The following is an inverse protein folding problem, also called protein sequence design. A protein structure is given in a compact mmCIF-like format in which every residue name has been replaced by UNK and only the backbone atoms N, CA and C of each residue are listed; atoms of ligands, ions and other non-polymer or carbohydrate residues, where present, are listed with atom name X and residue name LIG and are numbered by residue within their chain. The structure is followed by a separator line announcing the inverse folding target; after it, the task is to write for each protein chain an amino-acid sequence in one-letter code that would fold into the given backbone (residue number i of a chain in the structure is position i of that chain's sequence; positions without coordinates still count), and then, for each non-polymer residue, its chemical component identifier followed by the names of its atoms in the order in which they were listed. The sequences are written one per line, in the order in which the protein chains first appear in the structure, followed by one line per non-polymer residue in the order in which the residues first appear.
data_IF_360862259279
#
_entry.id   IF_360862259279
#
_cell.length_a   1.000
_cell.length_b   1.000
_cell.length_c   1.000
_cell.angle_alpha   90.00
_cell.angle_beta   90.00
_cell.angle_gamma   90.00
#
_symmetry.space_group_name_H-M   'P 1'
#
loop_
_entity.id
_entity.type
_entity.pdbx_description
1 polymer ?
#
# COMPACT_ATOMS: atom_id res chain seq x y z
N UNK A 1 -14.44 -1.90 21.26
CA UNK A 1 -13.13 -1.08 21.29
C UNK A 1 -13.93 0.05 21.03
N UNK A 2 -12.95 1.28 21.75
CA UNK A 2 -13.68 2.56 22.13
C UNK A 2 -13.00 3.08 20.99
N UNK A 3 -13.67 4.00 19.92
CA UNK A 3 -13.21 4.69 19.24
C UNK A 3 -11.55 5.78 19.35
N UNK A 4 -10.71 5.03 19.53
CA UNK A 4 -9.26 6.18 19.85
C UNK A 4 -9.18 6.99 18.57
N UNK A 5 -9.76 6.38 17.58
CA UNK A 5 -9.34 7.38 15.93
C UNK A 5 -10.53 7.81 15.07
N UNK A 6 -9.87 8.89 15.01
CA UNK A 6 -10.89 9.47 13.99
C UNK A 6 -11.16 8.81 12.78
N UNK A 7 -12.12 9.21 12.28
CA UNK A 7 -12.75 8.26 10.94
C UNK A 7 -11.25 8.33 10.27
N UNK A 8 -10.72 9.68 9.69
CA UNK A 8 -9.50 10.07 8.74
C UNK A 8 -8.21 9.21 9.42
N UNK A 9 -8.21 9.26 10.70
CA UNK A 9 -6.74 8.59 11.08
C UNK A 9 -6.84 7.11 10.52
N UNK A 10 -8.24 6.07 10.60
CA UNK A 10 -8.67 5.08 10.76
C UNK A 10 -8.35 4.82 9.06
N UNK A 11 -8.47 5.76 8.04
CA UNK A 11 -8.27 5.37 6.78
C UNK A 11 -6.80 5.75 6.60
N UNK A 12 -6.48 7.10 7.22
CA UNK A 12 -4.65 6.94 6.94
C UNK A 12 -3.61 5.92 7.30
N UNK A 13 -4.69 4.96 8.33
CA UNK A 13 -3.82 3.58 9.06
C UNK A 13 -3.75 3.12 7.99
N UNK A 14 -5.26 2.81 7.24
CA UNK A 14 -5.66 1.67 6.81
C UNK A 14 -5.13 1.54 5.20
N UNK A 15 -5.27 2.61 5.04
CA UNK A 15 -4.27 2.89 3.09
C UNK A 15 -3.22 3.21 3.07
N UNK A 16 -1.99 3.62 4.33
CA UNK A 16 -0.81 4.12 4.40
C UNK A 16 0.15 3.03 4.28
N UNK A 17 0.57 2.29 4.98
CA UNK A 17 1.52 1.30 5.25
C UNK A 17 1.38 -0.10 5.56
N UNK A 18 0.04 -0.37 5.29
CA UNK A 18 -0.93 -1.89 5.53
C UNK A 18 -0.51 -2.97 4.92
N UNK A 19 0.29 -2.76 3.71
CA UNK A 19 0.83 -3.95 2.57
C UNK A 19 2.14 -3.75 2.60
N UNK A 20 3.12 -3.39 3.14
CA UNK A 20 4.37 -2.76 2.92
C UNK A 20 5.35 -3.51 4.47
N UNK A 21 6.01 -5.04 3.09
CA UNK A 21 6.35 -5.96 3.58
C UNK A 21 7.51 -6.13 2.86
N UNK A 22 8.19 -6.60 3.96
CA UNK A 22 9.96 -6.85 3.89
C UNK A 22 10.04 -8.25 2.74
N UNK A 23 9.07 -9.29 2.96
CA UNK A 23 8.76 -10.14 2.51
C UNK A 23 8.27 -10.18 1.03
N UNK A 24 7.37 -9.52 0.90
CA UNK A 24 6.37 -9.22 -0.31
C UNK A 24 7.25 -8.27 -1.13
N UNK A 25 7.96 -7.19 -1.09
CA UNK A 25 9.16 -6.39 -1.46
C UNK A 25 10.13 -7.28 -2.01
N UNK A 26 10.59 -8.37 -1.71
CA UNK A 26 11.75 -9.34 -2.15
C UNK A 26 11.28 -10.31 -3.19
N UNK A 27 9.93 -10.53 -3.05
CA UNK A 27 9.02 -11.16 -4.08
C UNK A 27 9.33 -10.63 -5.56
N UNK A 28 8.34 -9.55 -4.94
CA UNK A 28 8.71 -8.45 -5.96
C UNK A 28 9.72 -8.09 -7.12
N UNK A 29 10.58 -7.65 -6.63
CA UNK A 29 11.87 -7.90 -6.57
C UNK A 29 12.98 -8.55 -7.60
N UNK A 30 12.32 -10.03 -7.00
CA UNK A 30 13.02 -10.73 -7.86
C UNK A 30 11.72 -11.33 -9.41
N UNK A 31 10.58 -11.11 -9.06
CA UNK A 31 10.18 -10.44 -10.55
C UNK A 31 10.73 -9.98 -11.31
N UNK A 32 10.80 -8.76 -10.71
CA UNK A 32 11.40 -7.62 -11.87
C UNK A 32 12.62 -7.77 -11.99
N UNK A 33 13.09 -8.58 -11.56
CA UNK A 33 15.14 -8.63 -11.40
C UNK A 33 15.65 -7.45 -11.34
N UNK A 34 15.57 -7.00 -9.86
CA UNK A 34 15.68 -5.92 -8.98
C UNK A 34 16.69 -6.00 -8.07
N UNK A 35 16.97 -7.16 -7.79
CA UNK A 35 17.83 -8.29 -6.99
C UNK A 35 19.37 -7.75 -6.77
N UNK A 36 19.63 -7.16 -7.79
CA UNK A 36 20.60 -6.72 -7.80
C UNK A 36 21.31 -5.44 -7.22
N UNK A 37 19.71 -4.54 -7.33
CA UNK A 37 19.58 -3.11 -6.96
C UNK A 37 18.56 -2.60 -5.90
N UNK A 38 18.58 -4.43 -4.87
CA UNK A 38 17.89 -4.43 -3.91
C UNK A 38 17.89 -3.36 -2.83
N UNK A 39 19.09 -2.84 -2.48
CA UNK A 39 19.50 -1.71 -1.10
C UNK A 39 18.68 -0.60 -1.77
N UNK A 40 18.99 -0.44 -2.83
CA UNK A 40 18.55 1.07 -3.40
C UNK A 40 16.79 0.59 -3.70
N UNK A 41 16.54 -0.34 -4.31
CA UNK A 41 14.94 -0.39 -4.52
C UNK A 41 14.16 -0.71 -3.02
N UNK A 42 14.74 -1.33 -1.88
CA UNK A 42 13.82 -1.70 -0.67
C UNK A 42 13.70 0.19 0.21
N UNK A 43 15.00 0.82 0.08
CA UNK A 43 14.77 2.19 0.78
C UNK A 43 14.45 3.53 -0.22
N UNK A 44 14.32 3.12 -1.19
CA UNK A 44 13.54 3.96 -2.05
C UNK A 44 12.13 4.06 -1.79
N UNK A 45 11.69 2.75 -2.23
CA UNK A 45 10.11 2.25 -2.30
C UNK A 45 9.68 2.58 -0.87
N UNK A 46 10.36 2.40 0.33
CA UNK A 46 9.81 3.18 1.71
C UNK A 46 9.61 4.33 1.80
N UNK A 47 10.78 5.54 1.39
CA UNK A 47 10.81 6.94 1.09
C UNK A 47 9.49 7.40 0.67
N UNK A 48 9.29 6.62 -0.32
CA UNK A 48 8.33 7.02 -1.82
C UNK A 48 7.08 6.44 -1.11
N UNK A 49 6.74 5.54 -0.63
CA UNK A 49 5.37 5.32 -0.08
C UNK A 49 5.16 6.16 1.04
N UNK A 50 6.07 6.66 2.04
CA UNK A 50 5.73 7.45 3.38
C UNK A 50 5.66 8.83 2.48
N UNK A 51 6.19 9.63 1.66
CA UNK A 51 5.85 10.50 0.66
C UNK A 51 4.23 10.72 0.43
N UNK A 52 4.32 9.67 -0.91
CA UNK A 52 2.78 9.22 -1.17
C UNK A 52 1.56 9.28 -0.08
N UNK A 53 1.86 8.68 1.11
CA UNK A 53 0.80 8.73 2.22
C UNK A 53 0.81 10.18 2.84
N UNK A 54 1.73 10.62 3.20
CA UNK A 54 1.90 12.36 3.66
C UNK A 54 1.03 13.24 2.42
N UNK A 55 1.21 12.84 1.66
CA UNK A 55 0.66 13.93 0.09
C UNK A 55 -0.81 13.49 0.27
N UNK A 56 -1.31 12.02 0.04
CA UNK A 56 -2.88 11.39 -0.08
C UNK A 56 -3.74 11.90 1.51
N UNK A 57 -2.87 11.77 2.73
CA UNK A 57 -3.31 11.87 3.96
C UNK A 57 -3.71 13.65 3.92
N UNK A 58 -3.44 14.65 2.76
CA UNK A 58 -4.04 15.98 2.93
C UNK A 58 -4.68 16.73 1.98
N UNK A 59 -4.93 15.70 0.75
CA UNK A 59 -5.58 15.87 -0.68
C UNK A 59 -7.07 15.17 -0.30
N UNK A 60 -8.36 15.40 -0.83
CA UNK A 60 -9.29 14.94 -1.30
C UNK A 60 -9.00 13.48 -1.69
N UNK A 61 -9.74 12.48 -1.52
CA UNK A 61 -10.98 12.17 -0.18
C UNK A 61 -10.65 12.03 0.73
N UNK A 62 -9.29 11.75 1.65
CA UNK A 62 -8.96 11.77 2.74
C UNK A 62 -9.43 12.80 3.48
N UNK A 63 -8.47 14.01 3.35
CA UNK A 63 -8.75 15.20 3.66
C UNK A 63 -10.28 15.75 4.45
N UNK A 64 -11.42 15.10 3.15
CA UNK A 64 -12.84 15.33 4.17
C UNK A 64 -12.94 14.59 4.82
N UNK A 65 -12.93 13.67 4.99
CA UNK A 65 -13.12 12.64 6.51
C UNK A 65 -13.18 13.69 7.89
N UNK A 66 -13.93 13.34 8.59
CA UNK A 66 -14.21 13.79 10.15
C UNK A 66 -13.12 13.49 11.08
N UNK A 67 -12.65 14.53 11.38
CA UNK A 67 -11.36 14.12 12.31
C UNK A 67 -11.25 14.66 13.89
N UNK A 68 -12.92 14.19 13.78
CA UNK A 68 -12.92 14.97 15.12
C UNK A 68 -13.49 13.64 16.21
N UNK A 69 -12.40 13.51 16.70
CA UNK A 69 -12.65 12.73 18.21
C UNK A 69 -12.44 13.40 20.05
N UNK A 70 -13.15 12.77 20.29
CA UNK A 70 -13.06 13.41 21.91
C UNK A 70 -12.48 12.44 22.42
N UNK A 71 -10.78 13.16 22.43
CA UNK A 71 -9.60 12.30 22.83
C UNK A 71 -9.78 12.54 24.48
N UNK A 72 -9.98 11.28 25.38
CA UNK A 72 -10.21 11.85 26.65
C UNK A 72 -8.73 12.44 27.35
N UNK A 73 -9.01 13.74 27.36
CA UNK A 73 -7.82 14.60 28.30
C UNK A 73 -6.61 13.72 29.04
N UNK A 74 -6.08 13.13 28.93
CA UNK A 74 -4.97 12.33 29.41
C UNK A 74 -4.57 13.15 30.60
N UNK A 75 -5.13 13.30 31.54
CA UNK A 75 -4.75 13.58 32.87
C UNK A 75 -3.00 13.58 33.53
N UNK A 76 -2.25 14.73 32.93
CA UNK A 76 -0.90 14.86 32.75
C UNK A 76 -0.56 15.46 34.32
N UNK A 77 -0.69 13.98 35.21
CA UNK A 77 -0.55 14.66 37.03
C UNK A 77 1.27 14.35 36.55
N UNK A 78 1.41 15.84 36.32
CA UNK A 78 3.02 16.21 37.24
C UNK A 78 4.09 15.20 36.12
N UNK A 79 4.13 14.34 34.85
CA UNK A 79 4.75 14.11 34.67
C UNK A 79 5.83 13.96 33.28
N UNK A 80 6.66 13.76 32.03
CA UNK A 80 6.99 13.46 31.11
C UNK A 80 5.90 12.89 30.45
N UNK A 81 5.73 13.26 29.21
CA UNK A 81 4.77 12.24 28.07
C UNK A 81 4.73 10.71 27.94
N UNK A 82 6.71 10.73 28.26
CA UNK A 82 7.17 9.69 28.30
C UNK A 82 6.35 8.62 29.60
N UNK A 83 6.33 9.04 30.58
CA UNK A 83 6.98 8.13 31.71
C UNK A 83 5.20 8.39 31.87
N UNK A 84 4.00 8.79 31.50
CA UNK A 84 2.90 8.44 31.40
C UNK A 84 2.69 7.52 30.14
N UNK A 85 3.22 7.54 28.85
CA UNK A 85 3.02 6.67 28.15
C UNK A 85 3.46 4.71 28.66
N UNK A 86 4.74 4.85 29.10
CA UNK A 86 5.33 3.93 29.92
C UNK A 86 4.31 3.67 31.06
N UNK A 87 3.47 4.28 31.90
CA UNK A 87 2.43 3.90 32.86
C UNK A 87 1.30 3.11 32.55
N UNK A 88 0.89 3.78 31.09
CA UNK A 88 -0.38 2.68 30.31
C UNK A 88 0.43 1.90 29.85
N UNK A 89 1.25 1.92 29.16
CA UNK A 89 1.42 0.33 28.35
C UNK A 89 1.85 -0.60 29.59
N UNK A 90 2.54 -0.49 30.90
CA UNK A 90 2.58 -1.20 31.92
C UNK A 90 1.00 -1.66 32.53
N UNK A 91 0.58 -0.46 32.29
CA UNK A 91 -0.65 -0.96 33.46
C UNK A 91 -1.67 -1.83 32.25
N UNK A 92 -1.58 -1.81 30.76
CA UNK A 92 -2.34 -2.41 30.07
C UNK A 92 -1.81 -4.45 29.99
N UNK A 93 -1.19 -3.84 29.78
CA UNK A 93 0.48 -5.19 29.83
C UNK A 93 0.17 -6.06 31.28
N UNK A 94 -0.04 -5.58 32.29
CA UNK A 94 -0.72 -6.25 33.98
C UNK A 94 -1.99 -6.71 33.72
N UNK A 95 -2.73 -6.36 32.89
CA UNK A 95 -3.86 -6.73 32.17
C UNK A 95 -4.13 -7.93 31.25
N UNK A 96 -2.98 -8.16 30.62
CA UNK A 96 -2.90 -9.31 29.64
C UNK A 96 -2.77 -10.46 30.51
N UNK A 97 -3.54 -11.40 29.99
CA UNK A 97 -4.18 -12.85 30.50
C UNK A 97 -2.46 -13.78 30.30
N UNK A 98 -2.69 -14.45 30.51
CA UNK A 98 -1.00 -15.66 30.28
C UNK A 98 -0.51 -15.76 29.08
N UNK A 99 0.44 -15.41 28.09
CA UNK A 99 1.44 -14.92 27.45
C UNK A 99 1.21 -16.36 26.32
N UNK A 100 1.22 -17.60 26.55
CA UNK A 100 0.59 -18.51 26.16
C UNK A 100 -0.56 -18.57 25.71
N UNK A 101 -1.46 -17.81 26.21
CA UNK A 101 -3.21 -17.82 25.54
C UNK A 101 -3.29 -16.84 24.15
N UNK A 102 -2.79 -15.55 24.77
CA UNK A 102 -2.32 -14.46 23.84
C UNK A 102 -2.01 -14.67 22.55
N UNK A 103 -0.80 -15.61 22.57
CA UNK A 103 -0.18 -16.18 21.97
C UNK A 103 -0.70 -17.31 20.38
N UNK A 104 -1.60 -18.02 21.37
CA UNK A 104 -2.61 -19.04 20.37
C UNK A 104 -3.93 -17.90 20.14
N UNK A 105 -4.29 -17.25 20.82
CA UNK A 105 -5.73 -16.57 20.53
C UNK A 105 -5.15 -15.68 18.65
N UNK A 106 -3.40 -14.63 19.21
CA UNK A 106 -3.12 -14.08 18.15
C UNK A 106 -3.17 -15.31 16.73
N UNK A 107 -3.01 -16.65 16.99
CA UNK A 107 -1.81 -17.46 16.06
C UNK A 107 -3.90 -18.12 15.34
N UNK A 108 -4.34 -18.44 16.18
CA UNK A 108 -5.84 -18.80 15.84
C UNK A 108 -6.71 -17.72 15.13
N UNK A 109 -6.51 -16.68 15.46
CA UNK A 109 -7.23 -14.94 14.82
C UNK A 109 -6.70 -14.98 13.06
N UNK A 110 -5.19 -14.63 13.42
CA UNK A 110 -4.16 -15.19 12.08
C UNK A 110 -4.79 -15.91 11.01
N UNK A 111 -5.07 -17.10 11.13
CA UNK A 111 -4.92 -18.27 10.37
C UNK A 111 -6.16 -18.06 9.88
N UNK A 112 -7.42 -17.80 10.73
CA UNK A 112 -9.12 -17.34 10.67
C UNK A 112 -8.95 -16.62 9.25
N UNK A 113 -8.54 -15.77 9.69
CA UNK A 113 -7.79 -14.27 8.53
C UNK A 113 -7.58 -14.97 7.63
N UNK A 114 -6.32 -15.44 7.62
CA UNK A 114 -5.48 -15.71 6.29
C UNK A 114 -6.72 -17.02 5.22
N UNK A 115 -7.28 -18.04 6.48
CA UNK A 115 -8.53 -18.67 5.72
C UNK A 115 -9.31 -17.40 4.81
N UNK A 116 -10.17 -16.68 5.41
CA UNK A 116 -10.90 -15.97 4.55
C UNK A 116 -10.74 -14.99 3.19
N UNK A 117 -8.99 -14.70 3.60
CA UNK A 117 -8.50 -13.72 2.71
C UNK A 117 -7.59 -14.10 1.23
N UNK A 118 -7.02 -15.39 1.63
CA UNK A 118 -6.53 -16.44 0.39
C UNK A 118 -7.18 -17.14 -0.38
N UNK A 119 -8.82 -17.48 -0.35
CA UNK A 119 -9.66 -17.95 -1.66
C UNK A 119 -10.04 -16.44 -2.25
N UNK A 120 -9.86 -15.55 -1.48
CA UNK A 120 -10.45 -13.79 -2.12
C UNK A 120 -9.21 -13.91 -3.26
N UNK A 121 -8.16 -13.80 -2.81
CA UNK A 121 -6.64 -13.35 -3.37
C UNK A 121 -6.55 -13.77 -5.12
N UNK A 122 -7.10 -15.69 -4.60
CA UNK A 122 -6.97 -16.28 -5.79
C UNK A 122 -7.72 -15.98 -6.51
N UNK A 123 -9.17 -15.56 -6.40
CA UNK A 123 -10.34 -15.84 -6.84
C UNK A 123 -10.19 -14.52 -7.97
N UNK A 124 -9.58 -12.71 -7.03
CA UNK A 124 -9.48 -12.17 -7.64
C UNK A 124 -8.19 -12.18 -8.66
N UNK A 125 -7.37 -12.49 -7.98
CA UNK A 125 -6.08 -11.90 -8.97
C UNK A 125 -5.93 -13.00 -9.88
N UNK A 126 -6.36 -14.52 -10.48
CA UNK A 126 -7.27 -15.18 -11.29
C UNK A 126 -7.86 -14.43 -12.15
N UNK A 127 -9.09 -13.85 -11.70
CA UNK A 127 -9.76 -12.88 -12.56
C UNK A 127 -9.03 -11.85 -13.18
N UNK A 128 -8.49 -11.24 -12.09
CA UNK A 128 -7.31 -10.33 -12.51
C UNK A 128 -6.53 -10.29 -14.02
N UNK A 129 -6.13 -11.27 -13.54
CA UNK A 129 -5.08 -12.02 -14.48
C UNK A 129 -5.70 -12.51 -16.07
N UNK A 130 -7.02 -12.72 -16.14
CA UNK A 130 -7.43 -13.27 -16.97
C UNK A 130 -8.14 -11.90 -17.95
N UNK A 131 -8.86 -11.16 -17.13
CA UNK A 131 -8.57 -9.61 -17.57
C UNK A 131 -8.09 -8.69 -18.40
N UNK A 132 -6.97 -8.89 -18.06
CA UNK A 132 -5.63 -8.73 -18.42
C UNK A 132 -5.53 -8.98 -19.86
N UNK A 133 -5.51 -10.75 -19.50
CA UNK A 133 -4.76 -11.20 -20.71
C UNK A 133 -5.93 -11.25 -21.98
N UNK A 134 -7.16 -11.24 -21.79
CA UNK A 134 -8.40 -11.66 -22.70
C UNK A 134 -9.15 -10.17 -23.10
N UNK A 135 -9.19 -9.44 -22.07
CA UNK A 135 -10.19 -7.63 -22.36
C UNK A 135 -9.21 -6.69 -22.11
N UNK A 136 -9.96 -5.67 -22.73
CA UNK A 136 -9.27 -4.23 -23.44
C UNK A 136 -9.63 -3.71 -21.69
N UNK A 137 -9.56 -4.26 -20.72
CA UNK A 137 -10.21 -3.36 -19.52
C UNK A 137 -8.97 -2.80 -18.49
N UNK A 138 -7.91 -3.35 -18.49
CA UNK A 138 -6.96 -2.63 -18.56
C UNK A 138 -5.75 -1.67 -19.12
N UNK A 139 -6.50 -1.69 -20.38
CA UNK A 139 -6.15 -0.90 -22.03
C UNK A 139 -6.81 0.42 -21.57
N UNK A 140 -8.00 0.27 -21.13
CA UNK A 140 -8.90 1.54 -20.94
C UNK A 140 -8.12 2.73 -19.67
N UNK A 141 -8.73 1.31 -18.55
CA UNK A 141 -7.85 2.23 -17.34
C UNK A 141 -6.52 2.98 -17.10
N UNK A 142 -5.62 1.88 -18.35
CA UNK A 142 -4.29 2.16 -18.42
C UNK A 142 -4.10 3.85 -19.15
N UNK A 143 -4.93 4.46 -20.30
CA UNK A 143 -5.07 5.52 -20.55
C UNK A 143 -5.32 6.65 -19.83
N UNK A 144 -5.83 6.28 -18.41
CA UNK A 144 -5.91 7.22 -17.48
C UNK A 144 -4.43 7.64 -17.02
N UNK A 145 -3.87 6.77 -17.06
CA UNK A 145 -2.64 6.51 -16.35
C UNK A 145 -1.33 7.02 -17.56
N UNK A 146 -1.70 7.09 -18.73
CA UNK A 146 -1.05 6.99 -19.71
C UNK A 146 0.43 8.25 -19.49
N UNK A 147 -0.98 9.33 -19.30
CA UNK A 147 0.04 11.01 -19.06
C UNK A 147 0.80 10.85 -17.70
N UNK A 148 0.80 10.35 -17.44
CA UNK A 148 1.56 10.20 -16.44
C UNK A 148 2.83 9.17 -16.08
N UNK A 149 2.51 8.31 -16.79
CA UNK A 149 3.66 7.43 -17.59
C UNK A 149 4.86 7.90 -18.70
N UNK A 150 3.86 8.94 -19.31
CA UNK A 150 4.32 9.75 -20.19
C UNK A 150 5.66 10.75 -19.52
N UNK A 151 5.02 11.47 -18.66
CA UNK A 151 5.08 12.63 -18.18
C UNK A 151 6.70 12.55 -17.02
N UNK A 152 7.14 10.44 -16.48
CA UNK A 152 7.26 10.39 -15.93
C UNK A 152 8.73 9.97 -16.92
N UNK A 153 8.93 9.97 -18.14
CA UNK A 153 9.50 9.70 -18.79
C UNK A 153 9.76 8.26 -19.29
N UNK A 154 8.57 7.45 -18.68
CA UNK A 154 9.15 5.85 -18.73
C UNK A 154 9.11 5.60 -20.49
N UNK A 155 10.23 4.56 -20.87
CA UNK A 155 10.61 4.10 -22.00
C UNK A 155 9.34 3.56 -22.91
N UNK A 156 8.22 2.73 -22.72
CA UNK A 156 7.01 2.03 -23.14
C UNK A 156 5.96 3.04 -22.14
N UNK A 157 5.33 4.32 -22.09
CA UNK A 157 4.64 4.78 -21.19
C UNK A 157 3.09 4.12 -21.69
N UNK A 158 2.67 3.91 -22.37
CA UNK A 158 1.29 3.19 -22.87
C UNK A 158 1.47 2.08 -22.20
N UNK A 159 1.97 1.03 -22.54
CA UNK A 159 3.04 -0.61 -21.83
C UNK A 159 2.73 -0.48 -20.17
N UNK A 160 3.39 0.57 -20.07
CA UNK A 160 3.70 0.91 -18.10
C UNK A 160 2.57 0.84 -17.79
N UNK A 161 1.74 2.25 -18.51
CA UNK A 161 0.25 2.44 -17.99
C UNK A 161 -0.46 1.62 -17.61
N UNK A 162 -0.35 0.73 -18.92
CA UNK A 162 -1.70 -0.50 -19.07
C UNK A 162 -1.14 -1.78 -17.70
N UNK A 163 -0.16 -2.07 -17.80
CA UNK A 163 0.56 -2.99 -16.37
C UNK A 163 0.49 -2.40 -15.05
N UNK A 164 0.79 -1.83 -14.88
CA UNK A 164 0.23 -0.79 -13.88
C UNK A 164 -1.21 -0.46 -13.17
N UNK A 165 -2.42 -0.40 -14.53
CA UNK A 165 -3.28 -0.41 -13.94
C UNK A 165 -4.03 -1.18 -13.21
N UNK A 166 -3.57 -2.58 -13.79
CA UNK A 166 -4.23 -4.21 -13.15
C UNK A 166 -3.58 -3.99 -12.03
N UNK A 167 -2.90 -3.26 -11.35
CA UNK A 167 -2.89 -3.47 -9.77
C UNK A 167 -3.85 -2.83 -8.95
N UNK A 168 -4.90 -1.96 -9.63
CA UNK A 168 -6.26 -2.02 -8.79
C UNK A 168 -7.08 -3.49 -8.47
N UNK A 169 -6.46 -4.52 -9.44
CA UNK A 169 -7.01 -6.03 -9.33
C UNK A 169 -6.47 -6.30 -8.07
N UNK A 170 -5.44 -6.66 -8.15
CA UNK A 170 -4.25 -7.31 -7.36
C UNK A 170 -2.88 -6.42 -7.48
N UNK A 171 -2.48 -6.15 -6.12
CA UNK A 171 -1.17 -5.73 -6.22
C UNK A 171 0.31 -5.70 -7.04
N UNK A 172 0.45 -7.53 -6.56
CA UNK A 172 1.26 -7.97 -7.41
C UNK A 172 1.34 -8.46 -9.40
N UNK A 173 0.35 -7.93 -10.08
CA UNK A 173 -0.30 -7.94 -11.14
C UNK A 173 0.77 -6.88 -12.42
N UNK A 174 1.23 -5.59 -12.16
CA UNK A 174 2.04 -4.97 -12.79
C UNK A 174 3.51 -5.69 -12.13
N UNK A 175 4.19 -6.17 -11.34
CA UNK A 175 5.45 -6.83 -11.61
C UNK A 175 5.38 -8.33 -12.61
N UNK A 176 4.43 -8.97 -12.67
CA UNK A 176 4.06 -9.88 -13.24
C UNK A 176 4.16 -9.28 -15.07
N UNK A 177 3.21 -8.18 -15.38
CA UNK A 177 2.72 -7.82 -16.74
C UNK A 177 3.96 -7.24 -16.83
N UNK A 178 4.60 -6.65 -16.13
CA UNK A 178 5.93 -5.50 -16.71
C UNK A 178 7.22 -6.35 -16.18
N UNK A 179 7.66 -8.00 -16.05
CA UNK A 179 8.86 -7.94 -16.13
C UNK A 179 10.16 -8.26 -17.08
N UNK A 180 9.49 -8.49 -18.32
CA UNK A 180 10.01 -8.21 -19.67
C UNK A 180 10.46 -6.27 -20.10
N UNK A 181 9.95 -5.57 -19.01
CA UNK A 181 9.97 -4.28 -19.36
C UNK A 181 11.12 -3.75 -19.62
N UNK A 182 11.72 -2.59 -19.93
CA UNK A 182 12.88 -1.50 -19.30
C UNK A 182 12.86 -1.57 -17.63
N UNK A 183 14.59 -1.56 -17.81
CA UNK A 183 14.61 -1.70 -16.23
C UNK A 183 13.81 -0.60 -15.20
N UNK A 184 14.06 0.57 -16.14
CA UNK A 184 13.08 2.00 -15.48
C UNK A 184 11.75 1.62 -15.35
N UNK A 185 11.25 1.13 -16.12
CA UNK A 185 9.84 0.74 -15.74
C UNK A 185 9.41 -0.58 -15.24
N UNK A 186 10.42 -1.35 -14.67
CA UNK A 186 10.04 -2.97 -13.84
C UNK A 186 10.53 -1.95 -12.72
N UNK A 187 11.35 -0.84 -12.20
CA UNK A 187 11.80 -0.13 -11.50
C UNK A 187 10.64 0.58 -10.64
N UNK A 188 10.14 1.26 -11.37
CA UNK A 188 8.79 1.72 -11.11
C UNK A 188 7.68 0.98 -11.04
N UNK A 189 7.03 -0.05 -11.34
CA UNK A 189 5.85 -1.07 -11.31
C UNK A 189 6.51 -1.49 -10.18
N UNK A 190 7.35 -2.13 -9.59
CA UNK A 190 8.57 -2.45 -8.07
C UNK A 190 7.74 -1.89 -7.42
N UNK A 191 7.91 -0.51 -7.52
CA UNK A 191 7.12 0.76 -6.10
C UNK A 191 5.82 0.96 -6.53
N UNK A 192 5.17 0.68 -7.19
CA UNK A 192 3.75 0.94 -7.26
C UNK A 192 2.36 -0.14 -6.49
N UNK A 193 3.48 -1.78 -6.98
CA UNK A 193 3.31 -2.69 -6.17
C UNK A 193 3.35 -3.02 -4.88
N UNK A 194 3.49 -1.88 -4.14
CA UNK A 194 4.08 -1.90 -2.99
C UNK A 194 3.11 -0.34 -1.93
N UNK A 195 3.35 0.61 -3.28
CA UNK A 195 2.74 1.65 -2.47
C UNK A 195 1.53 1.99 -2.82
N UNK A 196 0.89 1.46 -3.92
CA UNK A 196 -0.58 1.41 -3.83
C UNK A 196 -1.59 1.17 -3.15
N UNK A 197 -1.02 0.11 -2.29
CA UNK A 197 -1.28 -0.59 -1.14
C UNK A 197 -3.45 -0.66 -1.38
N UNK A 198 -4.00 -0.27 -2.14
CA UNK A 198 -5.99 -0.67 -2.38
C UNK A 198 -5.82 -1.57 -3.32
N UNK A 199 -6.34 -2.70 -3.20
CA UNK A 199 -6.48 -3.58 -4.26
C UNK A 199 -7.99 -4.37 -4.02
N UNK A 200 -8.21 -5.09 -5.14
CA UNK A 200 -10.08 -6.00 -5.26
C UNK A 200 -9.46 -6.88 -4.39
N UNK A 201 -8.10 -7.79 -4.53
CA UNK A 201 -8.29 -8.59 -4.43
C UNK A 201 -8.21 -9.13 -2.84
N UNK A 202 -7.66 -8.25 -1.58
CA UNK A 202 -8.14 -8.30 -0.38
C UNK A 202 -8.18 -7.06 0.21
N UNK A 203 -7.22 -5.86 0.11
CA UNK A 203 -7.10 -4.49 0.85
C UNK A 203 -8.68 -4.21 0.94
N UNK A 204 -9.00 -3.73 -0.17
CA UNK A 204 -10.63 -3.45 -0.42
C UNK A 204 -11.80 -3.98 0.32
N UNK A 205 -11.28 -5.15 0.39
CA UNK A 205 -13.11 -5.93 0.95
C UNK A 205 -11.98 -6.12 2.58
N UNK A 206 -10.90 -5.92 2.70
CA UNK A 206 -10.26 -5.72 4.50
C UNK A 206 -11.17 -4.64 5.11
N UNK A 207 -11.04 -3.53 4.32
CA UNK A 207 -11.34 -1.94 5.09
C UNK A 207 -12.77 -1.90 4.63
N UNK A 208 -13.27 -2.67 3.95
CA UNK A 208 -15.06 -2.66 4.15
C UNK A 208 -15.23 -3.73 5.16
N UNK A 209 -14.77 -4.84 5.91
CA UNK A 209 -15.25 -5.75 6.55
C UNK A 209 -14.82 -4.74 8.09
N UNK A 210 -14.52 -3.51 7.89
CA UNK A 210 -13.78 -3.64 9.25
C UNK A 210 -15.11 -1.64 9.29
N UNK A 211 -15.37 -1.25 10.01
CA UNK A 211 -15.99 -0.15 10.66
C UNK A 211 -15.97 1.24 10.11
N UNK A 212 -14.73 1.53 9.28
CA UNK A 212 -14.27 2.45 8.72
C UNK A 212 -14.82 2.98 7.62
N UNK A 213 -15.72 3.96 7.50
CA UNK A 213 -16.51 4.77 6.92
C UNK A 213 -16.05 5.33 5.50
N UNK A 214 -15.74 4.36 4.75
CA UNK A 214 -14.93 4.83 3.72
C UNK A 214 -16.02 3.97 2.31
N UNK A 215 -16.14 4.68 1.24
CA UNK A 215 -17.05 4.14 0.17
C UNK A 215 -15.60 3.28 -0.84
N UNK A 216 -16.60 2.14 -1.67
CA UNK A 216 -15.18 1.72 -2.99
C UNK A 216 -14.60 2.95 -3.56
N UNK A 217 -15.45 3.56 -4.09
CA UNK A 217 -15.52 4.67 -5.28
C UNK A 217 -14.28 5.48 -4.53
N UNK A 218 -13.98 5.76 -3.53
CA UNK A 218 -13.49 6.64 -2.39
C UNK A 218 -12.04 6.03 -2.38
N UNK A 219 -12.65 4.54 -1.98
CA UNK A 219 -10.57 3.81 -2.29
C UNK A 219 -10.30 3.44 -3.58
N UNK A 220 -11.23 3.63 -4.62
CA UNK A 220 -10.38 3.56 -6.20
C UNK A 220 -9.73 5.20 -6.33
N UNK A 221 -10.40 5.61 -6.25
CA UNK A 221 -9.87 7.45 -5.97
C UNK A 221 -8.38 7.92 -5.55
N UNK A 222 -8.29 7.20 -4.00
CA UNK A 222 -6.92 6.76 -3.01
C UNK A 222 -6.23 6.34 -3.89
N UNK A 223 -6.58 4.82 -4.52
CA UNK A 223 -5.42 4.60 -5.24
C UNK A 223 -5.24 4.68 -6.36
N UNK A 224 -5.82 5.57 -6.83
CA UNK A 224 -5.58 6.47 -8.27
C UNK A 224 -4.56 7.52 -7.78
N UNK A 225 -4.69 8.60 -7.06
CA UNK A 225 -3.52 9.32 -6.62
C UNK A 225 -2.44 8.72 -6.27
N UNK A 226 -2.36 7.57 -5.21
CA UNK A 226 -1.22 6.88 -4.68
C UNK A 226 -0.25 6.30 -6.30
N UNK A 227 -1.25 5.76 -6.56
CA UNK A 227 -0.31 5.73 -8.29
C UNK A 227 0.13 6.78 -8.70
N UNK A 228 -0.64 7.83 -9.34
CA UNK A 228 -0.02 8.74 -9.79
C UNK A 228 1.30 9.27 -9.12
N UNK A 229 0.98 9.64 -8.04
CA UNK A 229 2.20 10.54 -7.04
C UNK A 229 3.45 9.30 -7.41
N UNK A 230 3.38 8.06 -7.08
CA UNK A 230 4.02 6.72 -6.86
C UNK A 230 4.85 6.94 -8.46
N UNK A 231 4.29 6.71 -9.67
CA UNK A 231 4.72 7.33 -10.89
C UNK A 231 5.62 8.44 -10.98
N UNK A 232 5.09 9.54 -10.80
CA UNK A 232 5.89 10.46 -11.03
C UNK A 232 7.36 10.46 -9.65
N UNK A 233 7.07 9.97 -8.42
CA UNK A 233 8.03 10.27 -7.62
C UNK A 233 9.29 9.08 -7.96
N UNK A 234 8.73 7.54 -8.53
CA UNK A 234 9.33 6.54 -8.33
C UNK A 234 10.20 6.77 -9.93
N UNK A 235 9.51 7.49 -10.91
CA UNK A 235 10.10 8.26 -12.23
C UNK A 235 11.15 9.11 -11.90
N UNK A 236 11.36 10.03 -11.32
CA UNK A 236 12.24 10.84 -11.45
C UNK A 236 13.17 10.39 -10.40
N UNK A 237 13.01 8.95 -9.30
CA UNK A 237 14.08 8.50 -8.54
C UNK A 237 15.10 7.57 -9.24
N UNK A 238 14.31 7.07 -10.06
CA UNK A 238 15.05 6.41 -11.46
C UNK A 238 15.92 7.02 -12.13
N UNK A 239 15.20 7.85 -12.96
CA UNK A 239 16.31 8.69 -13.90
C UNK A 239 17.73 9.08 -12.85
N UNK A 240 17.05 9.75 -11.73
CA UNK A 240 18.41 9.90 -10.59
C UNK A 240 19.47 8.75 -10.65
N UNK A 241 18.71 7.53 -10.09
CA UNK A 241 19.26 6.69 -9.94
C UNK A 241 20.35 5.77 -11.15
N UNK A 242 19.95 6.20 -12.26
CA UNK A 242 20.58 5.69 -13.55
C UNK A 242 21.27 6.51 -13.88
N UNK A 243 21.72 8.13 -13.40
CA UNK A 243 22.57 9.17 -14.32
C UNK A 243 23.20 9.11 -13.34
N UNK A 244 23.41 8.46 -11.74
CA UNK A 244 24.11 8.22 -10.63
C UNK A 244 25.02 6.52 -10.97
N UNK A 245 24.58 6.13 -11.87
CA UNK A 245 24.94 4.55 -11.90
C UNK A 245 24.19 3.49 -10.93
N UNK A 246 23.53 3.96 -10.13
CA UNK A 246 23.00 3.15 -9.02
C UNK A 246 21.90 2.14 -9.75
N UNK A 247 21.26 2.06 -10.94
CA UNK A 247 20.96 0.82 -11.80
C UNK A 247 21.10 1.12 -13.30
N UNK A 248 21.13 -0.03 -14.17
CA UNK A 248 21.98 -0.11 -15.31
C UNK A 248 23.26 -0.22 -15.47
#
# INVERSE_FOLDING_TARGET
LQKQYSAREAIIIATGFSTVSAAFMVIVAKTLDLMEFWNMFFWSTLVITFIVTAITARIPPIRLFDDSVERPALDHKGGTRLAAAFDVGLSTSRRATDLKQILWSNFHDGLTMAAAIVPSIIAVGLTGLLLAKYTPVFDALGLLLYPFTWLGGLPEPLVAAKGMSAGLAEMFLPALLLSEADILTRYVAGVISISSVLFFSAMIPCVLATEIPVSVGKMVIIWFERVVLSILLAAAFGHLAMYFNWIG
#
